data_IF_349142262742
#
_entry.id   IF_349142262742
#
_cell.length_a   1.000
_cell.length_b   1.000
_cell.length_c   1.000
_cell.angle_alpha   90.00
_cell.angle_beta   90.00
_cell.angle_gamma   90.00
#
_symmetry.space_group_name_H-M   'P 1'
#
loop_
_entity.id
_entity.type
_entity.pdbx_description
1 polymer ?
#
# COMPACT_ATOMS: atom_id res chain seq x y z
N UNK A 1 4.53 4.51 -16.45
CA UNK A 1 4.24 4.09 -15.49
C UNK A 1 5.18 4.52 -14.41
N UNK A 2 4.84 4.86 -13.45
CA UNK A 2 5.64 5.55 -12.36
C UNK A 2 5.26 5.23 -10.88
N UNK A 3 5.89 4.78 -10.12
CA UNK A 3 5.55 4.56 -8.52
C UNK A 3 5.34 5.93 -7.65
N UNK A 4 4.58 5.29 -7.03
CA UNK A 4 4.01 6.28 -5.75
C UNK A 4 4.28 6.12 -4.54
N UNK A 5 5.08 6.86 -3.89
CA UNK A 5 5.83 6.64 -2.39
C UNK A 5 4.98 7.90 -2.37
N UNK A 6 4.46 7.70 -0.64
CA UNK A 6 3.66 9.05 -0.03
C UNK A 6 3.95 8.32 1.39
N UNK A 7 4.57 7.98 2.14
CA UNK A 7 4.65 7.74 3.32
C UNK A 7 5.53 8.69 4.22
N UNK A 8 6.26 9.78 3.82
CA UNK A 8 6.60 10.43 4.34
C UNK A 8 5.39 11.42 5.01
N UNK A 9 4.26 11.48 4.01
CA UNK A 9 3.14 11.83 4.85
C UNK A 9 2.21 11.45 5.92
N UNK A 10 2.60 10.27 6.31
CA UNK A 10 1.97 9.24 7.75
C UNK A 10 2.81 9.37 8.92
N UNK A 11 3.91 9.58 8.57
CA UNK A 11 4.73 10.35 10.13
C UNK A 11 4.36 10.89 11.59
N UNK A 12 3.21 11.48 11.30
CA UNK A 12 2.75 12.24 11.70
C UNK A 12 1.22 11.71 12.32
N UNK A 13 0.79 10.69 12.01
CA UNK A 13 -0.31 9.89 12.27
C UNK A 13 -0.10 8.31 13.35
N UNK A 14 1.37 8.02 13.64
CA UNK A 14 1.27 6.73 14.18
C UNK A 14 3.18 7.15 14.30
N UNK A 15 3.29 6.63 15.87
CA UNK A 15 4.62 6.61 16.40
C UNK A 15 5.63 5.58 15.78
N UNK A 16 5.77 5.56 14.20
CA UNK A 16 6.27 4.42 13.49
C UNK A 16 7.34 4.55 13.46
N UNK A 17 8.34 4.27 14.32
CA UNK A 17 9.68 4.49 13.63
C UNK A 17 10.12 3.56 12.58
N UNK A 18 10.86 3.95 11.63
CA UNK A 18 11.42 2.83 10.55
C UNK A 18 9.89 2.66 9.68
N UNK A 19 9.06 3.23 9.99
CA UNK A 19 7.66 2.70 8.36
C UNK A 19 8.26 3.34 7.55
N UNK A 20 8.55 4.57 7.54
CA UNK A 20 8.91 5.22 6.05
C UNK A 20 9.77 4.73 5.55
N UNK A 21 11.02 4.13 5.99
CA UNK A 21 11.83 3.25 5.38
C UNK A 21 11.37 2.28 4.55
N UNK A 22 10.24 1.18 5.43
CA UNK A 22 10.26 -0.32 5.43
C UNK A 22 8.57 -0.26 4.85
N UNK A 23 8.20 0.53 4.91
CA UNK A 23 6.74 0.71 4.89
C UNK A 23 5.51 -0.08 5.76
N UNK A 24 6.48 -0.83 6.76
CA UNK A 24 5.85 -1.62 7.75
C UNK A 24 6.03 -1.21 8.97
N UNK A 25 5.10 -1.51 10.00
CA UNK A 25 4.68 -1.04 11.15
C UNK A 25 3.82 -1.95 11.93
N UNK A 26 4.16 -2.04 13.51
CA UNK A 26 2.94 -2.89 14.50
C UNK A 26 2.59 -1.60 15.09
N UNK A 27 1.14 -1.72 15.40
CA UNK A 27 0.68 -0.63 16.08
C UNK A 27 -0.53 -1.38 16.92
N UNK A 28 0.04 -1.23 18.67
CA UNK A 28 -1.07 -2.47 19.32
C UNK A 28 -0.68 -3.80 18.83
N UNK A 29 -1.74 -4.53 18.76
CA UNK A 29 -1.69 -5.91 18.36
C UNK A 29 -1.86 -5.62 16.67
N UNK A 30 -1.94 -4.56 15.71
CA UNK A 30 -1.90 -4.88 13.84
C UNK A 30 -0.58 -4.56 13.47
N UNK A 31 -0.76 -5.34 12.58
CA UNK A 31 0.36 -4.89 11.80
C UNK A 31 0.09 -4.27 10.44
N UNK A 32 0.29 -3.20 10.63
CA UNK A 32 0.34 -1.91 9.21
C UNK A 32 1.33 -2.25 8.08
N UNK A 33 0.74 -2.67 7.45
CA UNK A 33 1.49 -2.27 5.81
C UNK A 33 1.29 -1.38 4.60
N UNK A 34 2.16 -0.88 4.22
CA UNK A 34 2.31 0.60 2.95
C UNK A 34 2.93 0.01 1.86
N UNK A 35 2.47 -0.27 0.99
CA UNK A 35 3.22 -0.80 -0.90
C UNK A 35 3.05 0.36 -1.34
N UNK A 36 3.91 1.13 -2.23
CA UNK A 36 4.42 2.02 -3.48
C UNK A 36 3.74 1.45 -4.90
N UNK A 37 2.50 2.25 -4.93
CA UNK A 37 1.56 1.83 -5.69
C UNK A 37 2.26 2.07 -7.22
N UNK A 38 1.99 1.55 -8.38
CA UNK A 38 2.16 1.67 -9.54
C UNK A 38 0.80 2.21 -10.28
N UNK A 39 1.77 3.09 -10.49
CA UNK A 39 0.35 4.44 -11.58
C UNK A 39 0.72 4.68 -13.08
N UNK A 40 -0.25 3.84 -13.23
CA UNK A 40 -0.26 3.93 -15.22
C UNK A 40 -1.31 5.46 -15.49
N UNK A 41 0.00 6.11 -15.66
CA UNK A 41 -1.30 7.42 -16.63
C UNK A 41 -1.85 7.46 -17.44
N UNK A 42 -1.86 6.57 -18.50
CA UNK A 42 -2.84 6.80 -19.57
C UNK A 42 -3.50 4.87 -19.96
N UNK A 43 -4.02 4.49 -18.75
CA UNK A 43 -4.86 3.18 -18.88
C UNK A 43 -5.88 3.36 -19.48
N UNK A 44 -5.98 1.97 -20.39
CA UNK A 44 -7.30 1.45 -21.21
C UNK A 44 -8.26 1.48 -20.69
N UNK A 45 -8.32 0.78 -19.54
CA UNK A 45 -9.49 0.86 -18.78
C UNK A 45 -9.25 1.16 -17.05
N UNK A 46 -10.44 1.33 -16.56
CA UNK A 46 -10.25 1.45 -14.82
C UNK A 46 -11.01 0.79 -14.23
N UNK A 47 -12.63 0.17 -14.75
CA UNK A 47 -13.50 0.00 -14.37
C UNK A 47 -12.88 -1.84 -13.53
N UNK A 48 -13.42 -2.14 -12.59
CA UNK A 48 -12.64 -3.37 -11.84
C UNK A 48 -11.40 -3.11 -11.42
N UNK A 49 -10.80 -2.43 -11.49
CA UNK A 49 -9.37 -2.17 -10.75
C UNK A 49 -9.47 -2.80 -9.24
N UNK A 50 -10.16 -1.81 -8.06
CA UNK A 50 -10.29 -1.80 -7.08
C UNK A 50 -10.84 -3.35 -6.39
N UNK A 51 -11.48 -4.27 -7.43
CA UNK A 51 -12.06 -5.74 -7.10
C UNK A 51 -10.50 -6.25 -7.38
N UNK A 52 -9.65 -6.06 -8.37
CA UNK A 52 -8.58 -7.17 -9.14
C UNK A 52 -7.80 -6.53 -7.75
N UNK A 53 -7.64 -5.32 -7.54
CA UNK A 53 -6.55 -5.24 -6.40
C UNK A 53 -6.84 -6.31 -4.67
N UNK A 54 -8.34 -5.91 -4.39
CA UNK A 54 -9.19 -7.06 -3.22
C UNK A 54 -8.45 -7.89 -3.17
N UNK A 55 -9.40 -8.67 -4.48
CA UNK A 55 -9.12 -10.32 -4.53
C UNK A 55 -7.42 -10.72 -4.81
N UNK A 56 -6.75 -10.09 -5.24
CA UNK A 56 -5.55 -10.19 -5.43
C UNK A 56 -4.72 -9.99 -4.33
N UNK A 57 -4.61 -9.47 -3.34
CA UNK A 57 -4.43 -9.18 -2.41
C UNK A 57 -4.91 -10.11 -1.56
N UNK A 58 -5.72 -11.01 -1.31
CA UNK A 58 -6.62 -11.79 -0.22
C UNK A 58 -5.88 -13.04 -1.01
N UNK A 59 -5.56 -13.27 -2.20
CA UNK A 59 -5.78 -14.70 -2.77
C UNK A 59 -4.14 -14.99 -2.62
N UNK A 60 -3.65 -13.55 -2.73
CA UNK A 60 -2.49 -13.95 -2.96
C UNK A 60 -1.77 -14.03 -0.98
N UNK A 61 -1.93 -14.03 0.29
CA UNK A 61 -1.90 -14.06 0.75
C UNK A 61 -2.34 -15.17 1.37
N UNK A 62 -3.18 -16.11 0.86
CA UNK A 62 -3.34 -17.76 1.12
C UNK A 62 -2.78 -18.84 0.47
N UNK A 63 -1.73 -17.93 -0.22
CA UNK A 63 -0.76 -19.15 -0.79
C UNK A 63 0.85 -19.18 -0.41
#
# INVERSE_FOLDING_TARGET
IERLDELEHFEDFFDLNGFVETGIACVDDLKVVAIPTIIHENPDRLVGMGDIISAGAFVGELK
#
